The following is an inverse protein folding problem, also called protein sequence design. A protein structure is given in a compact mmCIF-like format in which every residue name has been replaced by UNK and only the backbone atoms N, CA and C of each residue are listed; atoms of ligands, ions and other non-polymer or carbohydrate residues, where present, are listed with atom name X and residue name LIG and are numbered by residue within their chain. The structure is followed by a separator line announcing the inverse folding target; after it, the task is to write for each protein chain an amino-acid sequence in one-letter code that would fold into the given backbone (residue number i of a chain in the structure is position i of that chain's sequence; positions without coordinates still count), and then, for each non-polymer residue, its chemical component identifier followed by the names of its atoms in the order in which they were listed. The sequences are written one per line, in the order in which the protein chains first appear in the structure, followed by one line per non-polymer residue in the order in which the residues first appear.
data_IF_224074864181
#
_entry.id   IF_224074864181
#
_cell.length_a   1.000
_cell.length_b   1.000
_cell.length_c   1.000
_cell.angle_alpha   90.00
_cell.angle_beta   90.00
_cell.angle_gamma   90.00
#
_symmetry.space_group_name_H-M   'P 1'
#
loop_
_entity.id
_entity.type
_entity.pdbx_description
1 polymer ?
#
# COMPACT_ATOMS: atom_id res chain seq x y z
N UNK A 1 14.68 13.85 28.48
CA UNK A 1 14.59 12.63 28.95
C UNK A 1 13.45 12.06 27.51
N UNK A 2 13.69 11.18 27.05
CA UNK A 2 13.18 10.30 25.71
C UNK A 2 11.96 9.07 26.54
N UNK A 3 10.99 9.26 27.02
CA UNK A 3 10.65 7.95 26.92
C UNK A 3 10.86 7.26 25.98
N UNK A 4 11.45 6.22 25.88
CA UNK A 4 11.19 4.87 25.24
C UNK A 4 10.11 4.05 25.04
N UNK A 5 9.38 4.55 24.26
CA UNK A 5 7.84 3.80 24.12
C UNK A 5 8.44 2.37 23.68
N UNK A 6 8.69 1.66 24.68
CA UNK A 6 8.97 -0.34 24.85
C UNK A 6 8.14 -1.02 24.42
N UNK A 7 7.62 -0.68 22.96
CA UNK A 7 6.86 -1.79 22.59
C UNK A 7 7.69 -3.05 22.72
N UNK A 8 6.32 -4.22 23.23
CA UNK A 8 7.40 -5.45 23.54
C UNK A 8 8.09 -6.44 22.54
N UNK A 9 8.53 -5.69 21.17
CA UNK A 9 9.42 -6.33 20.31
C UNK A 9 9.27 -5.13 19.18
N UNK A 10 10.85 -4.98 18.60
CA UNK A 10 11.11 -3.71 17.53
C UNK A 10 11.02 -3.91 16.31
N UNK A 11 10.43 -5.22 16.14
CA UNK A 11 9.94 -5.54 14.76
C UNK A 11 8.38 -4.29 14.76
N UNK A 12 7.54 -4.62 15.84
CA UNK A 12 6.76 -4.08 15.50
C UNK A 12 6.91 -2.90 15.23
N UNK A 13 7.89 -1.98 15.51
CA UNK A 13 8.16 -0.70 14.76
C UNK A 13 8.79 -0.70 13.76
N UNK A 14 9.39 -1.49 13.42
CA UNK A 14 9.62 -1.41 11.48
C UNK A 14 8.51 -1.85 10.48
N UNK A 15 7.77 -2.96 11.03
CA UNK A 15 6.27 -2.60 10.51
C UNK A 15 5.45 -1.49 10.19
N UNK A 16 5.51 -0.21 11.54
CA UNK A 16 4.63 0.63 11.68
C UNK A 16 5.56 1.50 10.67
N UNK A 17 6.79 1.48 10.81
CA UNK A 17 7.18 2.74 10.06
C UNK A 17 7.08 2.39 8.29
N UNK A 18 7.34 1.15 8.09
CA UNK A 18 6.91 0.54 6.35
C UNK A 18 5.27 1.40 6.13
N UNK A 19 4.29 0.80 6.75
CA UNK A 19 3.27 1.54 6.45
C UNK A 19 3.02 2.79 6.64
N UNK A 20 3.89 3.44 7.56
CA UNK A 20 3.76 4.89 7.03
C UNK A 20 4.77 5.57 6.06
N UNK A 21 5.58 4.94 6.08
CA UNK A 21 6.21 5.49 4.66
C UNK A 21 5.08 5.11 3.16
N UNK A 22 4.82 3.86 2.80
CA UNK A 22 3.43 3.39 1.82
C UNK A 22 2.52 4.74 2.00
N UNK A 23 2.10 4.98 3.44
CA UNK A 23 0.77 5.92 3.49
C UNK A 23 1.42 7.27 3.22
N UNK A 24 2.46 8.08 3.06
CA UNK A 24 3.15 9.17 3.28
C UNK A 24 2.89 9.60 1.54
N UNK A 25 3.84 8.51 0.84
CA UNK A 25 3.83 8.01 -0.64
C UNK A 25 2.46 8.91 -1.03
N UNK A 26 1.36 7.81 -0.83
CA UNK A 26 0.02 7.71 -1.31
C UNK A 26 -0.55 9.36 -1.30
N UNK A 27 -0.51 10.21 0.33
CA UNK A 27 -0.88 11.52 0.00
C UNK A 27 -0.25 12.30 -0.12
N UNK A 28 1.13 12.18 -0.24
CA UNK A 28 2.26 12.98 -1.15
C UNK A 28 1.86 13.04 -2.60
N UNK A 29 1.01 11.97 -2.95
CA UNK A 29 0.98 11.98 -4.59
C UNK A 29 -0.66 12.40 -4.98
N UNK A 30 -1.19 12.31 -3.79
CA UNK A 30 -2.50 12.81 -4.13
C UNK A 30 -2.80 14.49 -3.67
N UNK A 31 -2.03 14.82 -2.94
CA UNK A 31 -1.99 16.52 -2.45
C UNK A 31 -1.45 17.51 -3.23
N UNK A 32 -0.41 16.50 -4.29
CA UNK A 32 0.32 17.03 -5.80
C UNK A 32 -0.30 17.16 -7.17
N UNK A 33 -1.20 16.25 -6.83
CA UNK A 33 -2.29 16.26 -8.09
C UNK A 33 -3.46 17.21 -8.08
N UNK A 34 -4.04 17.52 -6.63
CA UNK A 34 -4.47 18.67 -6.30
C UNK A 34 -4.20 20.01 -6.39
N UNK A 35 -3.09 19.71 -5.96
CA UNK A 35 -2.33 21.52 -6.20
C UNK A 35 -1.92 21.76 -7.60
N UNK A 36 -1.82 20.71 -8.57
CA UNK A 36 -1.85 20.64 -9.69
C UNK A 36 -2.58 21.06 -10.60
N UNK A 37 -4.32 20.93 -10.03
CA UNK A 37 -5.42 20.92 -10.97
C UNK A 37 -5.51 22.47 -10.11
N UNK A 38 -5.03 23.17 -8.90
CA UNK A 38 -5.45 24.09 -8.19
C UNK A 38 -4.33 25.45 -9.01
N UNK A 39 -3.29 24.67 -9.81
CA UNK A 39 -2.25 25.53 -10.60
C UNK A 39 -3.01 25.83 -11.75
N UNK A 40 -3.86 24.90 -12.47
CA UNK A 40 -4.26 25.08 -13.96
C UNK A 40 -5.49 26.08 -13.85
N UNK A 41 -6.50 25.51 -12.57
CA UNK A 41 -7.42 26.77 -12.47
C UNK A 41 -6.94 27.87 -11.83
N UNK A 42 -5.99 28.44 -11.18
CA UNK A 42 -5.49 29.99 -10.91
C UNK A 42 -5.01 30.13 -12.41
N UNK A 43 -4.34 29.75 -12.81
CA UNK A 43 -3.89 30.17 -14.63
C UNK A 43 -5.01 29.82 -15.41
N UNK A 44 -5.88 29.35 -15.57
CA UNK A 44 -7.34 29.38 -16.36
C UNK A 44 -7.84 30.80 -15.92
N UNK A 45 -8.08 30.85 -14.60
CA UNK A 45 -8.51 32.38 -13.93
C UNK A 45 -8.13 33.64 -14.32
N UNK A 46 -6.63 33.72 -14.18
CA UNK A 46 -5.60 34.92 -14.69
C UNK A 46 -5.82 35.29 -15.84
N UNK A 47 -5.99 34.29 -16.93
CA UNK A 47 -6.45 34.42 -18.62
C UNK A 47 -7.68 34.97 -18.94
N UNK A 48 -8.81 34.80 -18.00
CA UNK A 48 -9.52 35.20 -18.50
C UNK A 48 -10.34 36.74 -17.33
N UNK A 49 -9.72 36.53 -16.74
CA UNK A 49 -9.45 37.72 -15.86
C UNK A 49 -8.48 38.96 -16.58
N UNK A 50 -7.97 38.63 -17.59
CA UNK A 50 -6.98 39.58 -17.94
C UNK A 50 -5.82 40.44 -17.15
N UNK A 51 -5.46 39.21 -16.36
CA UNK A 51 -3.83 40.14 -15.91
C UNK A 51 -2.84 40.16 -16.66
N UNK A 52 -2.10 41.00 -16.28
CA UNK A 52 -0.82 41.10 -16.93
C UNK A 52 -0.04 39.50 -16.73
N UNK A 53 0.48 39.46 -18.49
CA UNK A 53 1.68 38.38 -18.28
C UNK A 53 2.83 38.13 -17.55
N UNK A 54 3.20 39.11 -16.69
CA UNK A 54 4.32 38.93 -16.09
C UNK A 54 3.15 38.17 -14.81
N UNK A 55 2.32 38.79 -13.79
CA UNK A 55 1.69 37.89 -12.68
C UNK A 55 1.39 36.95 -13.16
N UNK A 56 1.17 36.62 -14.01
CA UNK A 56 0.35 34.83 -14.45
C UNK A 56 2.09 34.25 -15.00
N UNK A 57 3.25 34.63 -15.25
CA UNK A 57 4.25 33.94 -15.55
C UNK A 57 5.09 33.93 -13.89
N UNK A 58 5.13 34.91 -13.06
CA UNK A 58 5.66 34.67 -12.04
C UNK A 58 4.69 33.50 -11.20
N UNK A 59 3.42 34.02 -10.75
CA UNK A 59 2.87 32.54 -10.16
C UNK A 59 2.90 31.01 -10.64
N UNK A 60 2.77 31.07 -12.07
CA UNK A 60 2.66 30.00 -12.95
C UNK A 60 4.22 29.38 -12.06
N UNK A 61 5.08 29.79 -12.40
CA UNK A 61 6.78 29.74 -12.35
C UNK A 61 6.79 29.53 -10.66
N UNK A 62 5.87 30.22 -10.05
CA UNK A 62 5.81 29.87 -8.01
C UNK A 62 5.38 28.32 -8.09
N UNK A 63 4.14 27.94 -8.26
CA UNK A 63 3.61 26.82 -8.98
C UNK A 63 4.23 25.51 -9.05
N UNK A 64 5.04 25.67 -9.96
CA UNK A 64 5.67 24.68 -11.05
C UNK A 64 6.95 24.74 -10.10
N UNK A 65 7.63 25.23 -9.43
CA UNK A 65 9.04 24.83 -8.37
C UNK A 65 8.52 24.36 -7.03
N UNK A 66 7.19 24.76 -6.74
CA UNK A 66 6.60 23.83 -5.47
C UNK A 66 6.68 22.34 -6.28
N UNK A 67 6.25 22.06 -6.98
CA UNK A 67 5.62 20.92 -7.69
C UNK A 67 6.68 20.26 -8.13
N UNK A 68 8.08 21.01 -8.70
CA UNK A 68 8.93 19.88 -9.28
C UNK A 68 9.91 19.98 -8.04
N UNK A 69 9.95 20.08 -6.78
CA UNK A 69 10.35 20.20 -5.98
C UNK A 69 10.12 18.84 -5.37
N UNK A 70 8.25 18.64 -4.97
CA UNK A 70 7.69 17.78 -4.28
C UNK A 70 7.80 16.24 -5.43
N UNK A 71 8.15 16.34 -6.67
CA UNK A 71 7.97 15.21 -7.44
C UNK A 71 9.43 15.07 -7.10
N UNK A 72 10.12 16.17 -6.93
CA UNK A 72 12.29 15.19 -7.18
C UNK A 72 12.90 14.51 -5.54
N UNK A 73 11.79 14.95 -4.72
CA UNK A 73 11.85 14.59 -3.34
C UNK A 73 10.70 13.52 -3.33
N UNK A 74 9.67 13.53 -3.91
CA UNK A 74 9.13 11.97 -4.16
C UNK A 74 9.79 10.68 -4.80
N UNK A 75 10.62 11.19 -5.99
CA UNK A 75 11.32 10.01 -6.45
C UNK A 75 12.55 9.50 -5.54
N UNK A 76 13.27 11.01 -5.22
CA UNK A 76 14.59 10.46 -3.81
C UNK A 76 14.04 9.70 -2.58
N UNK A 77 12.47 9.75 -2.50
CA UNK A 77 12.02 8.93 -1.34
C UNK A 77 11.95 7.38 -1.28
N UNK A 78 12.40 7.09 -2.65
CA UNK A 78 12.25 5.42 -3.02
C UNK A 78 13.61 4.95 -2.10
N UNK A 79 14.85 5.94 -2.25
CA UNK A 79 15.99 5.40 -1.53
C UNK A 79 16.15 5.91 -0.15
N UNK A 80 15.63 6.57 0.11
CA UNK A 80 15.49 7.47 1.68
C UNK A 80 14.66 8.07 2.51
N UNK A 81 14.14 7.60 3.43
CA UNK A 81 12.81 7.91 4.13
C UNK A 81 12.64 9.18 4.57
N UNK A 82 13.97 9.68 4.52
CA UNK A 82 14.10 11.37 5.21
C UNK A 82 13.48 12.09 4.27
N UNK A 83 13.79 12.34 2.95
CA UNK A 83 13.18 12.93 2.05
C UNK A 83 11.74 13.07 1.66
N UNK A 84 11.34 11.95 1.98
CA UNK A 84 9.49 11.66 2.13
C UNK A 84 9.19 12.79 3.05
N UNK A 85 9.62 12.29 4.67
CA UNK A 85 9.72 13.36 5.65
C UNK A 85 9.68 14.75 5.68
N UNK A 86 10.68 15.10 4.99
CA UNK A 86 11.02 16.94 4.37
C UNK A 86 9.97 17.10 3.26
N UNK A 87 9.97 16.21 1.99
CA UNK A 87 8.71 16.82 1.39
C UNK A 87 7.36 17.22 1.98
N UNK A 88 6.74 16.58 3.14
CA UNK A 88 5.36 17.05 3.20
C UNK A 88 5.35 18.33 4.19
N UNK A 89 6.73 18.78 4.90
CA UNK A 89 6.83 20.19 4.85
C UNK A 89 7.16 21.02 4.40
N UNK A 90 7.87 20.66 3.40
CA UNK A 90 8.24 21.70 2.17
C UNK A 90 7.17 21.83 1.12
N UNK A 91 6.13 20.69 0.68
CA UNK A 91 5.18 20.92 -0.10
C UNK A 91 4.50 21.76 1.29
N UNK A 92 3.83 21.92 1.97
CA UNK A 92 2.65 22.13 2.89
C UNK A 92 3.32 23.89 3.23
N UNK A 93 4.33 24.11 3.17
CA UNK A 93 4.98 25.88 3.49
C UNK A 93 4.99 26.25 2.29
N UNK A 94 5.05 25.53 0.88
CA UNK A 94 5.21 25.70 -0.56
C UNK A 94 3.89 26.41 -0.78
N UNK A 95 2.82 25.62 -0.73
CA UNK A 95 1.39 25.43 -0.82
C UNK A 95 0.83 26.88 -0.28
N UNK A 96 1.20 27.26 0.96
CA UNK A 96 0.97 28.03 1.82
C UNK A 96 1.70 29.39 1.11
N UNK A 97 2.75 29.27 0.98
CA UNK A 97 3.70 30.57 0.54
C UNK A 97 3.01 30.95 -1.13
N UNK A 98 2.41 29.57 -2.06
CA UNK A 98 1.90 30.16 -3.47
C UNK A 98 0.40 30.94 -3.09
N UNK A 99 -0.39 30.29 -2.01
CA UNK A 99 -1.91 31.00 -2.15
C UNK A 99 -1.55 32.61 -1.07
N UNK A 100 -0.32 32.83 -0.57
CA UNK A 100 0.07 34.17 -0.14
C UNK A 100 0.51 35.00 -1.31
N UNK A 101 0.91 34.56 -1.68
CA UNK A 101 1.70 35.42 -3.24
C UNK A 101 0.08 35.79 -4.06
N UNK A 102 -0.65 34.79 -4.24
CA UNK A 102 -1.64 34.95 -5.26
C UNK A 102 -2.58 35.75 -3.99
N UNK A 103 -2.60 36.04 -2.90
CA UNK A 103 -3.48 36.84 -2.07
C UNK A 103 -2.88 38.32 -2.27
N UNK A 104 -1.59 38.72 -2.53
CA UNK A 104 -0.59 39.91 -2.33
C UNK A 104 -0.88 40.61 -4.11
N UNK A 105 -1.09 39.54 -4.95
CA UNK A 105 -0.99 40.02 -6.54
C UNK A 105 -2.57 40.33 -7.28
N UNK A 106 -3.48 39.13 -6.68
CA UNK A 106 -4.65 39.96 -6.97
C UNK A 106 -6.11 40.30 -6.25
N UNK A 107 -5.28 40.47 -4.57
CA UNK A 107 -6.16 41.60 -3.68
C UNK A 107 -7.51 41.21 -3.89
N UNK A 108 -7.92 40.16 -3.40
CA UNK A 108 -9.60 40.19 -3.98
C UNK A 108 -10.20 39.17 -2.85
N UNK A 109 -11.29 39.67 -2.30
CA UNK A 109 -11.79 38.69 -1.27
C UNK A 109 -11.96 37.05 -1.25
N UNK A 110 -12.45 36.74 -2.89
CA UNK A 110 -12.66 35.53 -2.81
C UNK A 110 -11.69 34.10 -2.73
N UNK A 111 -10.33 35.10 -2.64
CA UNK A 111 -8.95 34.40 -2.58
C UNK A 111 -8.87 33.73 -1.10
N UNK A 112 -9.73 34.45 -0.27
CA UNK A 112 -9.50 34.14 1.08
C UNK A 112 -9.61 32.92 1.36
N UNK A 113 -10.90 31.99 1.07
CA UNK A 113 -11.45 30.65 0.82
C UNK A 113 -10.21 29.69 0.76
N UNK A 114 -9.15 30.15 0.14
CA UNK A 114 -7.81 29.02 -0.91
C UNK A 114 -7.08 28.83 0.65
N UNK A 115 -7.29 29.62 1.69
CA UNK A 115 -6.47 29.31 2.40
C UNK A 115 -6.56 28.33 3.28
N UNK A 116 -8.15 27.91 3.72
CA UNK A 116 -8.61 27.24 3.89
C UNK A 116 -8.68 25.93 3.06
N UNK A 117 -8.41 25.74 1.97
CA UNK A 117 -8.65 24.61 1.03
C UNK A 117 -7.00 24.24 1.09
N UNK A 118 -5.89 24.98 1.51
CA UNK A 118 -4.80 24.97 1.45
C UNK A 118 -4.34 24.24 2.50
N UNK A 119 -4.99 24.75 3.77
CA UNK A 119 -4.98 24.02 5.44
C UNK A 119 -6.07 22.77 5.48
N UNK A 120 -7.05 21.97 4.66
CA UNK A 120 -7.48 21.30 4.25
C UNK A 120 -6.54 19.98 3.55
N UNK A 121 -6.06 20.51 2.30
CA UNK A 121 -4.66 19.54 1.67
C UNK A 121 -3.62 19.50 2.74
N UNK A 122 -3.46 20.15 3.74
CA UNK A 122 -2.17 20.00 4.68
C UNK A 122 -2.32 18.94 5.75
N UNK A 123 -3.69 19.02 6.62
CA UNK A 123 -4.41 17.95 6.95
C UNK A 123 -4.46 16.96 6.81
N UNK A 124 -4.33 16.43 5.13
CA UNK A 124 -4.78 15.14 4.72
C UNK A 124 -3.16 13.91 5.55
N UNK A 125 -2.25 14.95 5.72
CA UNK A 125 -1.08 14.05 6.01
C UNK A 125 -1.21 13.62 7.27
N UNK A 126 -2.13 14.43 8.12
CA UNK A 126 -2.48 13.67 9.43
C UNK A 126 -1.23 13.69 10.25
N UNK A 127 -0.15 14.81 10.58
CA UNK A 127 1.08 14.65 11.51
C UNK A 127 0.61 15.71 12.06
N UNK A 128 1.21 15.94 13.49
CA UNK A 128 1.36 16.78 14.38
C UNK A 128 2.31 17.76 14.35
N UNK A 129 3.13 17.69 13.74
CA UNK A 129 4.16 18.78 13.36
C UNK A 129 3.69 19.40 12.30
N UNK A 130 3.06 18.93 11.09
CA UNK A 130 2.49 19.47 9.51
C UNK A 130 1.46 20.54 10.22
N UNK A 131 0.52 19.86 11.17
CA UNK A 131 -0.94 20.92 11.16
C UNK A 131 -0.35 21.69 12.26
N UNK A 132 0.67 21.52 13.31
CA UNK A 132 1.25 23.15 14.18
C UNK A 132 1.80 23.78 13.47
N UNK A 133 2.69 23.80 12.25
CA UNK A 133 3.54 24.17 10.88
C UNK A 133 2.22 25.28 10.20
N UNK A 134 1.00 24.46 9.67
CA UNK A 134 -0.12 25.04 9.37
C UNK A 134 -1.03 25.94 10.04
N UNK A 135 -0.93 25.64 11.42
CA UNK A 135 -1.38 26.54 12.62
C UNK A 135 -0.79 27.92 12.32
N UNK A 136 0.32 27.51 12.54
CA UNK A 136 0.97 28.84 13.11
C UNK A 136 1.35 29.83 11.24
N UNK A 137 1.01 29.25 10.61
CA UNK A 137 1.19 29.73 9.05
C UNK A 137 0.32 30.64 8.59
N UNK A 138 -0.93 29.88 9.06
CA UNK A 138 -2.93 30.04 8.94
C UNK A 138 -2.80 31.56 9.76
N UNK A 139 -2.60 31.35 11.41
CA UNK A 139 -2.82 32.55 12.47
C UNK A 139 -1.58 34.07 11.58
N UNK A 140 -0.52 33.56 10.88
CA UNK A 140 0.46 34.64 10.51
C UNK A 140 -0.28 35.38 9.47
N UNK A 141 -0.52 34.25 8.01
CA UNK A 141 -1.33 35.37 6.90
C UNK A 141 -2.09 36.28 7.61
N UNK A 142 -3.38 35.08 8.14
CA UNK A 142 -4.66 36.07 8.62
C UNK A 142 -4.77 37.64 9.37
N UNK A 143 -3.30 37.34 10.21
CA UNK A 143 -3.24 38.80 10.89
C UNK A 143 -2.03 39.94 9.47
N UNK A 144 -1.58 38.87 8.77
CA UNK A 144 -0.99 39.76 7.88
C UNK A 144 -1.85 40.58 6.79
N UNK A 145 -2.89 40.03 6.56
CA UNK A 145 -3.83 39.87 5.63
C UNK A 145 -4.52 41.06 5.85
N UNK A 146 -4.96 40.97 7.49
CA UNK A 146 -6.35 41.98 8.17
C UNK A 146 -5.24 43.34 8.13
N UNK A 147 -3.78 43.44 8.53
CA UNK A 147 -2.83 44.42 8.93
C UNK A 147 -2.89 44.97 7.70
N UNK A 148 -2.14 44.46 6.43
CA UNK A 148 -1.91 45.12 5.22
C UNK A 148 -2.69 45.11 4.40
N UNK A 149 -4.20 44.77 4.46
CA UNK A 149 -5.02 44.72 3.31
C UNK A 149 -6.35 45.00 3.88
N UNK A 150 -6.29 45.44 4.84
CA UNK A 150 -7.76 45.59 5.23
C UNK A 150 -9.20 45.95 4.67
N UNK A 151 -9.16 46.55 3.71
CA UNK A 151 -10.18 46.62 2.14
C UNK A 151 -10.48 45.67 1.57
N UNK A 152 -9.88 44.32 1.72
CA UNK A 152 -10.03 43.19 1.80
C UNK A 152 -11.57 42.47 2.37
N UNK A 153 -11.94 42.90 3.50
CA UNK A 153 -12.54 42.57 4.50
C UNK A 153 -13.83 43.63 4.86
N UNK A 154 -13.76 44.56 4.06
CA UNK A 154 -14.57 45.42 3.98
C UNK A 154 -16.04 45.15 3.33
N UNK A 155 -17.05 44.31 3.36
CA UNK A 155 -17.97 43.97 2.99
C UNK A 155 -18.54 45.68 2.53
N UNK A 156 -19.60 45.29 1.74
CA UNK A 156 -20.59 47.09 0.84
C UNK A 156 -20.77 47.71 2.19
N UNK A 157 -21.62 47.39 3.14
CA UNK A 157 -21.75 48.01 4.58
C UNK A 157 -20.67 47.83 5.71
N UNK A 158 -20.66 49.28 5.96
CA UNK A 158 -19.55 49.85 6.88
C UNK A 158 -19.90 49.70 8.04
N UNK A 159 -20.16 48.63 8.99
CA UNK A 159 -20.01 48.04 9.99
C UNK A 159 -18.55 47.54 11.01
N UNK A 160 -18.18 49.17 11.95
CA UNK A 160 -16.95 48.33 12.38
C UNK A 160 -16.81 47.27 12.68
N UNK A 161 -18.22 46.16 13.05
CA UNK A 161 -17.95 45.14 13.35
C UNK A 161 -17.37 43.68 12.47
N UNK A 162 -17.10 43.87 11.57
CA UNK A 162 -17.32 42.61 10.68
C UNK A 162 -15.57 42.08 10.41
N UNK A 163 -14.77 43.20 10.58
CA UNK A 163 -13.03 42.32 10.70
C UNK A 163 -12.98 42.15 11.86
N UNK A 164 -13.60 42.10 13.13
CA UNK A 164 -13.48 41.47 14.50
C UNK A 164 -14.20 40.37 14.41
N UNK A 165 -15.12 40.05 14.13
CA UNK A 165 -15.98 38.85 14.00
C UNK A 165 -15.37 37.71 12.85
N UNK A 166 -14.66 38.56 11.62
CA UNK A 166 -14.30 37.39 10.78
C UNK A 166 -12.96 36.75 11.44
N UNK A 167 -12.03 37.26 12.19
CA UNK A 167 -11.04 37.45 13.00
C UNK A 167 -11.67 36.20 13.62
N UNK A 168 -12.06 36.50 14.81
CA UNK A 168 -12.80 35.33 15.56
C UNK A 168 -13.21 34.35 15.31
N UNK A 169 -13.94 34.19 14.02
CA UNK A 169 -14.45 33.28 13.12
C UNK A 169 -13.14 32.23 13.07
N UNK A 170 -12.69 32.90 12.58
CA UNK A 170 -11.41 32.19 11.61
C UNK A 170 -10.60 31.39 13.31
N UNK A 171 -10.55 32.29 14.00
CA UNK A 171 -9.59 31.64 15.19
C UNK A 171 -10.30 29.87 15.96
N UNK A 172 -12.04 30.39 16.11
CA UNK A 172 -12.83 29.14 16.37
C UNK A 172 -12.51 28.21 15.74
N UNK A 173 -12.92 28.39 14.05
CA UNK A 173 -12.79 27.69 13.17
C UNK A 173 -11.11 26.77 12.90
N UNK A 174 -10.27 27.42 13.20
CA UNK A 174 -8.78 26.74 13.63
C UNK A 174 -9.07 25.85 14.59
N UNK A 175 -9.61 26.16 15.61
CA UNK A 175 -9.14 25.47 17.05
C UNK A 175 -10.07 24.15 16.64
N UNK A 176 -11.48 24.12 16.09
CA UNK A 176 -12.25 22.96 15.69
C UNK A 176 -11.56 22.11 14.64
N UNK A 177 -10.80 23.32 13.63
CA UNK A 177 -9.81 22.08 12.92
C UNK A 177 -8.82 21.02 13.73
N UNK A 178 -8.30 21.76 14.57
CA UNK A 178 -6.82 21.48 15.14
C UNK A 178 -7.55 20.04 15.86
N UNK A 179 -8.40 20.39 16.63
CA UNK A 179 -9.10 19.02 17.19
C UNK A 179 -9.53 17.93 16.71
N UNK A 180 -10.27 18.28 15.60
CA UNK A 180 -10.86 17.81 14.47
C UNK A 180 -9.62 16.43 14.19
N UNK A 181 -8.52 17.28 13.56
CA UNK A 181 -6.93 16.35 13.12
C UNK A 181 -6.25 15.50 14.24
N UNK A 182 -6.94 16.05 15.65
CA UNK A 182 -5.83 15.66 16.19
C UNK A 182 -6.89 13.77 16.72
N UNK A 183 -8.25 14.03 16.50
CA UNK A 183 -9.19 12.68 17.16
C UNK A 183 -8.45 12.29 15.64
N UNK A 184 -8.47 12.28 14.96
CA UNK A 184 -8.32 11.39 13.04
C UNK A 184 -6.51 10.76 13.45
N UNK A 185 -5.93 11.81 14.13
CA UNK A 185 -4.53 11.49 14.34
C UNK A 185 -4.21 10.39 14.99
N UNK A 186 -5.11 10.29 16.34
CA UNK A 186 -4.97 9.61 17.30
C UNK A 186 -5.87 8.18 17.11
N UNK A 187 -6.41 8.40 16.18
CA UNK A 187 -7.43 6.65 15.81
C UNK A 187 -6.65 6.32 14.64
N UNK A 188 -5.69 7.00 14.02
CA UNK A 188 -4.51 6.32 12.67
C UNK A 188 -3.07 5.64 13.79
N UNK A 189 -2.91 6.54 14.19
CA UNK A 189 -1.63 5.52 15.40
C UNK A 189 -2.33 4.40 16.42
N UNK A 190 -3.46 4.63 16.71
CA UNK A 190 -3.75 3.29 17.46
C UNK A 190 -4.38 2.27 16.20
N UNK A 191 -4.90 2.53 14.95
CA UNK A 191 -4.63 1.20 14.21
C UNK A 191 -3.52 0.81 13.51
N UNK A 192 -2.29 1.59 13.54
CA UNK A 192 -1.19 1.28 12.69
C UNK A 192 -0.66 0.42 14.27
N UNK A 193 -0.50 0.64 15.09
CA UNK A 193 -0.29 0.01 16.28
C UNK A 193 -1.43 -1.61 16.66
N UNK A 194 -2.37 -1.36 16.10
CA UNK A 194 -3.24 -2.76 16.59
C UNK A 194 -2.71 -3.78 14.67
N UNK A 195 -2.30 -2.90 13.90
CA UNK A 195 -2.02 -3.59 12.85
C UNK A 195 -0.54 -4.48 12.79
N UNK A 196 0.07 -3.58 13.31
CA UNK A 196 1.47 -4.10 13.75
C UNK A 196 1.41 -5.18 14.11
N UNK A 197 0.92 -4.74 15.62
CA UNK A 197 0.93 -5.99 16.50
C UNK A 197 -0.11 -7.34 16.51
N UNK A 198 -1.03 -7.14 15.74
CA UNK A 198 -1.83 -8.50 14.93
C UNK A 198 -0.61 -8.86 14.09
N UNK A 199 -0.22 -8.41 12.87
CA UNK A 199 0.77 -9.23 12.28
C UNK A 199 2.08 -9.65 13.01
N UNK A 200 2.67 -8.88 13.84
CA UNK A 200 4.00 -9.69 14.83
C UNK A 200 3.31 -10.84 15.71
N UNK A 201 2.23 -10.85 16.30
CA UNK A 201 1.77 -12.20 17.24
C UNK A 201 1.13 -13.04 16.40
N UNK A 202 0.91 -12.75 14.91
CA UNK A 202 0.72 -13.55 13.70
C UNK A 202 1.93 -14.73 13.13
N UNK A 203 2.62 -13.74 13.08
CA UNK A 203 4.13 -14.05 12.93
C UNK A 203 5.05 -14.95 13.30
N UNK A 204 4.80 -14.30 15.01
CA UNK A 204 5.46 -15.78 16.02
C UNK A 204 4.34 -16.66 16.42
N UNK A 205 2.98 -16.65 16.28
CA UNK A 205 2.12 -18.16 16.54
C UNK A 205 3.00 -19.51 15.65
N UNK A 206 2.91 -18.67 14.58
CA UNK A 206 3.25 -19.59 13.33
C UNK A 206 4.60 -19.81 13.53
N UNK A 207 5.62 -19.13 13.99
CA UNK A 207 6.71 -19.66 14.40
C UNK A 207 7.13 -20.68 15.62
N UNK A 208 5.94 -20.13 16.37
CA UNK A 208 5.97 -21.40 17.83
C UNK A 208 5.27 -22.67 17.63
N UNK A 209 3.96 -22.60 16.89
CA UNK A 209 3.73 -23.55 16.13
C UNK A 209 4.43 -24.51 14.79
N UNK A 210 5.16 -23.73 14.21
CA UNK A 210 7.11 -24.55 13.80
C UNK A 210 7.87 -24.99 14.60
N UNK A 211 8.05 -24.34 15.81
CA UNK A 211 8.55 -24.92 16.72
C UNK A 211 8.18 -26.08 17.39
N UNK A 212 6.39 -25.72 17.99
CA UNK A 212 6.53 -26.78 18.39
C UNK A 212 5.99 -28.46 17.37
N UNK A 213 5.55 -28.03 16.32
CA UNK A 213 5.71 -29.60 15.64
C UNK A 213 7.45 -30.02 15.39
N UNK A 214 8.02 -28.77 15.01
CA UNK A 214 9.59 -30.05 15.04
C UNK A 214 9.87 -30.21 16.60
N UNK A 215 9.74 -30.26 17.11
CA UNK A 215 9.86 -30.54 18.98
C UNK A 215 8.98 -31.60 19.39
N UNK A 216 7.95 -32.02 18.10
CA UNK A 216 6.82 -33.29 18.96
C UNK A 216 6.77 -34.23 18.31
N UNK A 217 7.89 -34.23 16.95
CA UNK A 217 8.52 -35.22 16.21
C UNK A 217 7.24 -36.11 15.46
N UNK A 218 6.02 -35.50 15.33
CA UNK A 218 5.19 -36.17 14.91
C UNK A 218 5.16 -36.16 12.82
N UNK A 219 6.06 -35.12 12.46
CA UNK A 219 5.94 -35.34 10.78
C UNK A 219 7.09 -35.06 10.81
N UNK A 220 8.20 -35.56 10.82
CA UNK A 220 9.71 -35.34 10.11
C UNK A 220 8.61 -35.33 8.32
N UNK A 221 8.41 -33.93 7.98
CA UNK A 221 7.90 -33.80 6.80
C UNK A 221 9.14 -34.25 5.65
N UNK A 222 8.42 -35.25 4.65
CA UNK A 222 9.54 -35.91 3.95
C UNK A 222 9.94 -34.03 2.64
N UNK A 223 10.84 -33.73 3.16
CA UNK A 223 10.81 -32.24 2.62
C UNK A 223 11.45 -32.58 0.52
N UNK A 224 12.23 -33.86 0.82
CA UNK A 224 12.62 -34.85 -0.61
C UNK A 224 11.44 -35.19 -1.31
N UNK A 225 10.41 -35.80 -0.88
CA UNK A 225 9.21 -35.76 -1.60
C UNK A 225 8.22 -35.00 -2.13
N UNK A 226 8.48 -33.58 -1.53
CA UNK A 226 7.66 -32.25 -2.52
C UNK A 226 8.49 -31.95 -3.07
N UNK A 227 9.60 -32.17 -3.48
CA UNK A 227 11.15 -31.48 -4.11
C UNK A 227 10.94 -32.58 -6.05
N UNK A 228 10.49 -33.91 -5.05
CA UNK A 228 10.34 -34.52 -6.49
C UNK A 228 8.97 -34.70 -6.68
N UNK A 229 8.32 -34.25 -6.32
CA UNK A 229 6.92 -34.24 -6.83
C UNK A 229 6.72 -32.75 -7.77
N UNK A 230 7.81 -31.16 -7.13
CA UNK A 230 7.51 -30.26 -7.96
C UNK A 230 8.37 -30.43 -9.07
N UNK A 231 9.39 -31.16 -9.03
CA UNK A 231 10.13 -31.53 -9.97
C UNK A 231 9.42 -32.49 -11.10
N UNK A 232 8.80 -33.38 -11.01
CA UNK A 232 7.82 -34.19 -11.78
C UNK A 232 6.24 -33.11 -12.37
N UNK A 233 5.67 -32.62 -11.66
CA UNK A 233 5.37 -31.31 -12.00
C UNK A 233 5.13 -30.37 -13.47
N UNK A 234 7.06 -29.81 -12.69
CA UNK A 234 7.91 -28.94 -13.92
C UNK A 234 8.20 -29.62 -15.42
N UNK A 235 8.57 -30.96 -14.84
CA UNK A 235 9.36 -31.97 -16.10
C UNK A 235 7.84 -32.43 -17.12
N UNK A 236 6.61 -32.31 -16.67
CA UNK A 236 5.48 -32.24 -16.39
C UNK A 236 5.14 -31.14 -17.66
N UNK A 237 5.14 -30.00 -16.82
CA UNK A 237 4.99 -29.04 -17.60
C UNK A 237 5.87 -28.38 -18.65
N UNK A 238 7.16 -28.55 -18.97
CA UNK A 238 7.95 -28.18 -19.49
C UNK A 238 7.77 -29.04 -20.69
N UNK A 239 7.56 -30.79 -20.99
CA UNK A 239 7.30 -31.30 -21.55
C UNK A 239 5.98 -31.10 -22.62
N UNK A 240 4.94 -30.68 -21.97
CA UNK A 240 3.77 -30.08 -22.32
C UNK A 240 3.89 -28.95 -23.59
N UNK A 241 4.62 -27.91 -22.97
CA UNK A 241 5.47 -26.51 -23.66
C UNK A 241 6.29 -26.99 -24.89
N UNK A 242 6.94 -28.25 -25.08
CA UNK A 242 7.90 -28.09 -25.81
C UNK A 242 9.11 -27.53 -25.19
N UNK A 243 9.56 -27.30 -24.02
CA UNK A 243 10.82 -26.18 -23.46
C UNK A 243 11.59 -27.30 -22.51
N UNK A 244 12.80 -27.08 -23.04
CA UNK A 244 13.72 -27.75 -22.01
C UNK A 244 14.06 -27.23 -20.64
N UNK A 245 13.40 -28.47 -19.64
CA UNK A 245 13.27 -27.89 -18.17
C UNK A 245 14.19 -27.31 -17.21
N UNK A 246 14.01 -25.84 -17.59
CA UNK A 246 15.38 -24.73 -16.98
C UNK A 246 15.41 -24.70 -15.62
N UNK A 247 13.80 -25.26 -14.67
CA UNK A 247 13.45 -25.19 -13.13
C UNK A 247 14.17 -26.04 -12.64
N UNK A 248 14.61 -27.72 -13.09
CA UNK A 248 15.55 -29.00 -12.61
C UNK A 248 16.62 -28.68 -11.81
N UNK A 249 17.63 -27.71 -12.59
CA UNK A 249 18.53 -26.76 -11.70
C UNK A 249 18.14 -26.43 -10.71
N UNK A 250 17.39 -25.24 -10.61
CA UNK A 250 16.87 -24.62 -9.25
C UNK A 250 16.89 -25.32 -8.52
N UNK A 251 15.99 -26.82 -8.94
CA UNK A 251 15.04 -27.36 -7.72
C UNK A 251 16.13 -28.34 -7.32
N UNK A 252 17.65 -28.89 -8.01
CA UNK A 252 18.62 -29.60 -7.48
C UNK A 252 19.78 -28.17 -6.57
N UNK A 253 19.56 -27.07 -7.04
CA UNK A 253 20.40 -26.30 -5.70
C UNK A 253 19.13 -26.29 -4.54
N UNK A 254 18.18 -26.06 -4.77
CA UNK A 254 16.95 -26.35 -3.47
C UNK A 254 17.35 -27.34 -2.42
N UNK A 255 17.42 -28.54 -3.22
CA UNK A 255 17.24 -30.14 -2.61
C UNK A 255 19.36 -29.97 -2.16
N UNK A 256 20.15 -29.36 -2.48
CA UNK A 256 21.94 -29.08 -1.96
C UNK A 256 21.49 -27.67 -0.78
N UNK A 257 20.51 -27.27 -1.25
CA UNK A 257 20.81 -26.25 -0.05
C UNK A 257 19.88 -26.43 1.23
N UNK A 258 18.98 -27.49 1.04
CA UNK A 258 18.34 -28.10 2.19
C UNK A 258 19.04 -29.14 3.07
N UNK A 259 20.20 -29.87 2.26
CA UNK A 259 21.06 -31.05 2.71
C UNK A 259 22.19 -30.30 3.39
N UNK A 260 22.22 -28.88 3.44
CA UNK A 260 23.23 -27.79 4.16
C UNK A 260 24.79 -27.97 3.30
N UNK A 261 24.69 -28.07 2.21
CA UNK A 261 25.95 -28.46 1.41
C UNK A 261 26.59 -26.99 0.99
N UNK A 262 27.82 -26.76 1.55
CA UNK A 262 28.43 -25.28 1.33
C UNK A 262 27.85 -24.50 0.31
N UNK A 263 28.22 -22.90 0.34
CA UNK A 263 27.82 -22.01 -0.52
C UNK A 263 28.69 -22.68 -1.61
N UNK A 264 30.10 -22.28 -1.55
CA UNK A 264 31.28 -22.60 -2.08
C UNK A 264 31.18 -23.84 -3.37
N UNK A 265 30.77 -24.98 -2.83
CA UNK A 265 30.42 -25.92 -3.43
C UNK A 265 29.44 -26.30 -4.18
N UNK A 266 28.12 -25.31 -3.66
CA UNK A 266 27.18 -25.24 -5.02
C UNK A 266 27.54 -24.08 -5.89
N UNK A 267 28.40 -23.39 -6.07
CA UNK A 267 28.89 -22.18 -7.05
C UNK A 267 29.56 -22.71 -7.94
N UNK A 268 30.50 -24.02 -7.42
CA UNK A 268 31.94 -24.55 -7.97
C UNK A 268 31.01 -25.33 -8.82
N UNK A 269 30.18 -26.00 -8.55
CA UNK A 269 29.14 -26.73 -9.87
C UNK A 269 27.92 -26.47 -10.61
N UNK A 270 27.76 -24.65 -10.01
CA UNK A 270 26.73 -24.08 -10.87
C UNK A 270 27.03 -22.54 -11.16
N UNK A 271 28.50 -22.39 -11.81
CA UNK A 271 28.97 -20.97 -11.95
C UNK A 271 28.19 -19.91 -12.76
N UNK A 272 26.95 -20.19 -13.01
CA UNK A 272 26.19 -19.35 -13.72
C UNK A 272 25.07 -18.04 -12.71
N UNK A 273 25.07 -18.79 -11.54
CA UNK A 273 24.44 -18.41 -10.01
C UNK A 273 25.58 -17.81 -9.30
N UNK A 274 24.86 -16.40 -8.99
CA UNK A 274 25.52 -15.62 -7.70
C UNK A 274 25.25 -15.90 -6.01
N UNK A 275 26.01 -15.39 -5.62
CA UNK A 275 25.50 -15.25 -4.00
C UNK A 275 24.48 -15.07 -3.82
N UNK A 276 24.37 -13.85 -4.19
CA UNK A 276 22.82 -13.44 -4.11
C UNK A 276 21.31 -14.60 -4.60
N UNK A 277 21.49 -14.94 -5.65
CA UNK A 277 20.58 -15.98 -6.36
C UNK A 277 20.45 -17.23 -5.34
N UNK A 278 21.62 -17.54 -4.57
CA UNK A 278 21.58 -18.56 -3.57
C UNK A 278 21.02 -18.77 -2.27
N UNK A 279 21.09 -16.79 -1.79
CA UNK A 279 20.30 -16.45 -0.74
C UNK A 279 18.82 -16.44 -1.34
N UNK A 280 18.59 -15.90 -2.18
CA UNK A 280 17.12 -16.00 -2.52
C UNK A 280 16.43 -17.31 -2.47
N UNK A 281 17.19 -18.62 -3.19
CA UNK A 281 16.64 -19.60 -3.14
C UNK A 281 16.37 -20.18 -1.59
N UNK A 282 17.32 -19.71 -0.82
CA UNK A 282 17.85 -20.46 0.25
C UNK A 282 16.69 -19.73 1.34
N UNK A 283 16.00 -18.80 1.04
CA UNK A 283 14.59 -18.23 1.20
C UNK A 283 13.56 -18.76 1.08
N UNK A 284 13.65 -19.46 0.00
CA UNK A 284 12.85 -20.78 -0.49
C UNK A 284 12.48 -21.90 0.16
N UNK A 285 13.71 -22.39 0.44
CA UNK A 285 14.29 -24.22 0.89
C UNK A 285 12.98 -23.77 1.73
N UNK A 286 12.37 -25.05 2.15
CA UNK A 286 10.59 -25.54 2.82
C UNK A 286 11.34 -25.68 4.74
N UNK A 287 12.55 -26.66 5.00
CA UNK A 287 12.77 -27.17 5.65
C UNK A 287 13.47 -26.10 6.87
N UNK A 288 13.91 -25.17 6.41
CA UNK A 288 14.87 -24.54 8.37
C UNK A 288 14.07 -23.18 8.20
N UNK A 289 13.80 -22.47 6.96
CA UNK A 289 13.54 -20.83 6.98
C UNK A 289 12.34 -20.32 6.42
N UNK A 290 11.75 -21.18 6.07
CA UNK A 290 10.61 -21.28 4.69
C UNK A 290 9.45 -19.98 4.83
N UNK A 291 9.95 -19.20 4.36
CA UNK A 291 8.18 -18.73 3.98
C UNK A 291 7.59 -18.99 3.48
N UNK A 292 7.71 -19.69 2.62
CA UNK A 292 6.87 -21.09 2.14
C UNK A 292 6.23 -22.06 3.30
N UNK A 293 6.53 -22.16 3.73
CA UNK A 293 5.66 -23.26 5.28
C UNK A 293 5.62 -22.50 6.10
N UNK A 294 5.89 -21.16 6.21
CA UNK A 294 5.13 -20.12 7.37
C UNK A 294 3.17 -20.09 6.72
N UNK A 295 3.53 -19.56 4.99
CA UNK A 295 2.38 -19.46 4.03
C UNK A 295 1.20 -20.26 3.87
N UNK A 296 2.21 -21.58 4.07
CA UNK A 296 1.37 -23.14 3.53
C UNK A 296 0.70 -23.43 5.08
N UNK A 297 1.52 -23.20 6.28
CA UNK A 297 0.51 -23.18 7.61
C UNK A 297 -0.33 -22.11 7.89
N UNK A 298 -0.57 -21.16 7.44
CA UNK A 298 -1.42 -19.78 7.23
C UNK A 298 -2.38 -20.57 6.68
N UNK A 299 -2.36 -21.05 5.16
CA UNK A 299 -3.53 -21.16 4.35
C UNK A 299 -4.33 -22.57 5.28
N UNK A 300 -3.40 -23.36 5.82
CA UNK A 300 -4.18 -24.72 6.09
C UNK A 300 -4.80 -24.26 7.65
N UNK A 301 -4.40 -23.61 8.51
CA UNK A 301 -5.67 -22.91 9.40
C UNK A 301 -6.63 -21.93 9.24
N UNK A 302 -6.58 -21.12 8.24
CA UNK A 302 -7.38 -20.43 7.98
C UNK A 302 -8.40 -20.84 7.67
N UNK A 303 -8.83 -22.45 6.88
CA UNK A 303 -9.91 -23.19 7.02
C UNK A 303 -10.87 -23.84 7.78
N UNK A 304 -10.07 -23.51 9.06
CA UNK A 304 -10.55 -24.12 10.70
C UNK A 304 -11.39 -22.80 11.48
N UNK A 305 -11.13 -21.72 11.09
CA UNK A 305 -11.79 -20.70 12.03
C UNK A 305 -12.87 -20.49 12.06
N UNK A 306 -13.90 -20.82 13.04
CA UNK A 306 -15.11 -20.71 13.21
C UNK A 306 -15.38 -19.53 13.75
N UNK A 307 -15.70 -18.65 12.69
CA UNK A 307 -15.78 -16.88 13.13
C UNK A 307 -17.09 -16.62 13.93
N UNK A 308 -16.44 -16.77 15.31
CA UNK A 308 -17.62 -15.94 16.28
C UNK A 308 -18.08 -14.61 15.62
N UNK A 309 -19.40 -14.81 14.84
CA UNK A 309 -20.21 -13.21 14.41
C UNK A 309 -19.62 -11.80 15.34
N UNK A 310 -19.71 -12.43 16.42
CA UNK A 310 -19.87 -11.40 17.22
C UNK A 310 -18.83 -10.29 17.71
N UNK A 311 -17.89 -10.65 17.61
CA UNK A 311 -16.78 -10.07 18.07
C UNK A 311 -15.82 -9.04 17.05
N UNK A 312 -15.89 -10.14 15.82
CA UNK A 312 -14.45 -9.90 14.71
C UNK A 312 -14.87 -9.04 13.33
N UNK A 313 -16.57 -8.91 13.43
CA UNK A 313 -16.68 -7.92 12.27
C UNK A 313 -16.56 -6.74 11.90
N UNK A 314 -15.56 -6.47 11.69
CA UNK A 314 -14.92 -5.07 10.75
C UNK A 314 -14.38 -5.94 9.56
N UNK A 315 -15.32 -5.44 8.67
CA UNK A 315 -15.12 -6.02 6.91
C UNK A 315 -13.84 -5.19 6.55
N UNK A 316 -12.63 -5.03 7.02
CA UNK A 316 -11.25 -5.13 6.78
C UNK A 316 -10.34 -6.18 6.64
N UNK A 317 -10.69 -7.64 7.41
CA UNK A 317 -10.09 -9.04 7.54
C UNK A 317 -9.68 -9.90 6.09
N UNK A 318 -11.19 -9.43 5.60
CA UNK A 318 -11.21 -10.36 4.53
C UNK A 318 -11.75 -9.26 3.44
N UNK A 319 -10.68 -8.63 3.20
CA UNK A 319 -10.08 -8.49 1.88
C UNK A 319 -9.20 -9.25 1.62
N UNK A 320 -9.48 -10.57 0.97
CA UNK A 320 -9.53 -11.01 -0.33
C UNK A 320 -8.60 -10.71 -1.39
N UNK A 321 -8.14 -11.89 -2.11
CA UNK A 321 -7.08 -11.95 -3.76
C UNK A 321 -6.85 -10.79 -3.90
N UNK A 322 -7.20 -9.70 -3.46
CA UNK A 322 -6.58 -8.27 -4.60
C UNK A 322 -6.05 -7.28 -3.14
N UNK A 323 -5.07 -7.92 -2.55
CA UNK A 323 -4.35 -6.97 -1.62
C UNK A 323 -3.72 -6.03 -2.90
N UNK A 324 -3.51 -4.67 -2.46
CA UNK A 324 -2.59 -3.92 -3.19
C UNK A 324 -1.04 -4.05 -2.63
N UNK A 325 -0.86 -4.20 -1.83
CA UNK A 325 1.12 -5.05 -1.77
C UNK A 325 1.40 -5.69 -2.34
N UNK A 326 0.74 -6.93 -2.42
CA UNK A 326 1.44 -8.10 -3.27
C UNK A 326 1.33 -8.03 -5.12
N UNK A 327 2.39 -8.65 -5.33
CA UNK A 327 2.56 -8.82 -6.59
C UNK A 327 1.78 -9.36 -7.52
N UNK A 328 1.52 -9.14 -8.74
CA UNK A 328 0.46 -9.86 -9.67
C UNK A 328 0.96 -11.28 -9.89
N UNK A 329 2.20 -11.79 -9.83
CA UNK A 329 2.62 -13.01 -9.83
C UNK A 329 1.60 -13.97 -8.42
N UNK A 330 1.48 -13.39 -7.66
CA UNK A 330 0.66 -13.98 -5.84
C UNK A 330 -0.42 -14.12 -6.43
N UNK A 331 -0.97 -12.98 -6.82
CA UNK A 331 -2.56 -12.97 -7.21
C UNK A 331 -2.91 -14.03 -8.41
N UNK A 332 -1.96 -14.17 -9.68
CA UNK A 332 -2.33 -15.24 -10.03
C UNK A 332 -2.40 -16.32 -9.53
N UNK A 333 -1.13 -16.65 -9.03
CA UNK A 333 -0.68 -17.89 -7.96
C UNK A 333 -2.27 -18.16 -7.11
N UNK A 334 -2.66 -17.25 -6.23
CA UNK A 334 -3.91 -17.62 -5.23
C UNK A 334 -4.91 -17.68 -6.32
N UNK A 335 -5.22 -16.75 -7.38
CA UNK A 335 -6.45 -17.27 -8.25
C UNK A 335 -6.36 -19.01 -8.80
N UNK A 336 -5.02 -18.92 -9.53
CA UNK A 336 -5.32 -20.70 -9.78
C UNK A 336 -5.56 -21.62 -8.59
N UNK A 337 -5.21 -21.41 -7.35
CA UNK A 337 -5.27 -22.25 -6.31
C UNK A 337 -6.91 -22.23 -6.30
N UNK A 338 -7.78 -21.22 -6.15
CA UNK A 338 -9.00 -21.05 -5.86
C UNK A 338 -9.77 -21.51 -6.90
N UNK A 339 -9.66 -21.22 -8.09
CA UNK A 339 -10.47 -21.61 -9.07
C UNK A 339 -9.95 -23.34 -9.22
N UNK A 340 -8.79 -24.05 -8.92
CA UNK A 340 -8.54 -25.39 -9.02
C UNK A 340 -9.09 -26.36 -7.83
N UNK A 341 -9.13 -25.25 -6.38
CA UNK A 341 -10.24 -25.68 -5.65
C UNK A 341 -11.95 -25.77 -5.49
N UNK A 342 -12.32 -24.87 -6.67
CA UNK A 342 -13.51 -25.01 -6.84
C UNK A 342 -14.08 -26.29 -7.97
N UNK A 343 -13.11 -26.17 -8.84
CA UNK A 343 -13.17 -27.56 -9.77
C UNK A 343 -13.03 -28.80 -9.36
N UNK A 344 -12.17 -28.97 -8.56
CA UNK A 344 -11.98 -29.98 -7.56
C UNK A 344 -12.85 -30.66 -6.44
N UNK A 345 -13.08 -29.76 -6.30
CA UNK A 345 -14.31 -29.91 -5.08
C UNK A 345 -13.60 -30.60 -3.70
N UNK A 346 -14.29 -29.26 -2.57
CA UNK A 346 -13.35 -30.14 -1.36
C UNK A 346 -14.29 -31.40 -0.86
N UNK A 347 -14.25 -31.89 0.40
CA UNK A 347 -14.46 -32.97 0.97
C UNK A 347 -15.85 -32.66 1.22
N UNK A 348 -17.13 -32.97 1.14
CA UNK A 348 -18.37 -32.45 0.76
C UNK A 348 -19.13 -31.60 0.27
N UNK A 349 -18.71 -31.06 -0.37
CA UNK A 349 -19.01 -30.50 -1.68
C UNK A 349 -18.97 -30.69 -2.77
N UNK A 350 -19.91 -30.73 -3.85
CA UNK A 350 -20.29 -31.32 -5.55
C UNK A 350 -18.90 -30.37 -6.12
N UNK A 351 -18.72 -31.51 -7.12
CA UNK A 351 -17.86 -30.33 -8.50
C UNK A 351 -19.13 -29.60 -9.16
N UNK A 352 -18.41 -28.47 -9.23
CA UNK A 352 -18.69 -27.14 -9.59
C UNK A 352 -18.89 -27.00 -11.43
N UNK A 353 -20.05 -27.27 -12.09
CA UNK A 353 -19.68 -26.94 -13.56
C UNK A 353 -18.57 -25.73 -13.83
N UNK A 354 -18.07 -26.13 -15.16
CA UNK A 354 -17.23 -24.79 -15.84
C UNK A 354 -18.06 -23.35 -15.82
N UNK A 355 -19.23 -23.53 -16.67
CA UNK A 355 -20.25 -22.09 -17.08
C UNK A 355 -20.68 -22.17 -15.14
N UNK A 356 -20.99 -22.87 -14.41
CA UNK A 356 -21.22 -22.39 -12.98
C UNK A 356 -20.17 -21.25 -12.35
N UNK A 357 -18.91 -22.11 -12.50
CA UNK A 357 -17.78 -21.44 -11.95
C UNK A 357 -17.34 -20.07 -12.73
N UNK A 358 -17.43 -20.21 -14.16
CA UNK A 358 -17.30 -18.76 -14.87
C UNK A 358 -18.15 -17.41 -14.26
N UNK A 359 -19.69 -17.98 -14.15
CA UNK A 359 -21.13 -17.24 -13.89
C UNK A 359 -20.65 -16.79 -12.07
N UNK A 360 -20.17 -17.38 -11.42
CA UNK A 360 -19.71 -17.29 -10.01
C UNK A 360 -19.08 -15.84 -10.02
N UNK A 361 -17.66 -16.52 -10.98
CA UNK A 361 -16.63 -15.55 -10.82
C UNK A 361 -16.85 -14.13 -11.13
N UNK A 362 -17.03 -14.11 -12.82
CA UNK A 362 -17.47 -12.96 -13.63
C UNK A 362 -19.00 -11.73 -12.68
N UNK A 363 -20.03 -12.94 -12.30
CA UNK A 363 -21.39 -12.05 -12.41
C UNK A 363 -21.61 -11.95 -10.92
N UNK A 364 -21.02 -12.48 -9.81
CA UNK A 364 -20.87 -12.16 -8.11
C UNK A 364 -19.85 -10.99 -7.73
N UNK A 365 -20.32 -10.34 -6.56
CA UNK A 365 -19.18 -9.99 -5.42
C UNK A 365 -17.94 -10.39 -5.71
N UNK A 366 -17.50 -12.05 -6.04
CA UNK A 366 -16.15 -12.24 -6.23
C UNK A 366 -15.34 -11.59 -7.41
N UNK A 367 -15.76 -11.23 -8.32
CA UNK A 367 -14.87 -10.10 -10.00
C UNK A 367 -14.66 -8.77 -9.05
N UNK A 368 -14.70 -8.26 -7.99
CA UNK A 368 -14.06 -6.98 -7.28
C UNK A 368 -13.71 -7.52 -6.42
N UNK A 369 -13.39 -8.76 -5.63
CA UNK A 369 -11.96 -9.29 -4.66
C UNK A 369 -11.26 -10.11 -5.21
N UNK A 370 -10.74 -9.97 -6.48
CA UNK A 370 -9.81 -10.44 -7.56
C UNK A 370 -9.23 -9.53 -8.13
N UNK A 371 -8.00 -9.41 -8.30
CA UNK A 371 -7.01 -8.56 -9.18
C UNK A 371 -7.35 -8.24 -10.51
N UNK A 372 -7.69 -7.49 -10.79
CA UNK A 372 -8.25 -6.51 -12.20
C UNK A 372 -7.78 -7.33 -13.83
N UNK A 373 -6.08 -7.51 -13.54
CA UNK A 373 -5.46 -7.80 -14.62
C UNK A 373 -5.43 -9.66 -14.63
N UNK A 374 -5.39 -10.01 -13.29
CA UNK A 374 -5.98 -11.67 -13.44
C UNK A 374 -7.13 -12.40 -13.93
N UNK A 375 -8.23 -11.70 -13.53
CA UNK A 375 -9.31 -11.61 -13.97
C UNK A 375 -9.63 -11.29 -15.52
N UNK A 376 -8.98 -10.53 -16.19
CA UNK A 376 -8.99 -10.10 -17.59
C UNK A 376 -8.43 -11.08 -18.36
N UNK A 377 -7.14 -11.48 -17.79
CA UNK A 377 -6.43 -13.04 -18.59
C UNK A 377 -7.44 -14.14 -18.31
N UNK A 378 -8.49 -14.40 -16.74
CA UNK A 378 -9.23 -15.52 -17.16
C UNK A 378 -10.27 -15.48 -18.49
N UNK A 379 -11.04 -14.08 -18.50
CA UNK A 379 -12.25 -13.69 -19.06
C UNK A 379 -11.83 -13.80 -20.61
N UNK A 380 -10.76 -13.63 -21.09
CA UNK A 380 -9.59 -13.84 -22.42
C UNK A 380 -9.54 -15.16 -22.41
N UNK A 381 -9.33 -15.91 -21.63
CA UNK A 381 -8.82 -17.45 -21.29
C UNK A 381 -9.80 -18.34 -20.92
N UNK A 382 -10.93 -18.40 -20.76
CA UNK A 382 -11.34 -19.39 -19.26
C UNK A 382 -10.83 -21.00 -19.87
N UNK A 383 -11.06 -21.32 -20.79
CA UNK A 383 -11.02 -22.35 -21.49
C UNK A 383 -9.37 -23.46 -21.42
N UNK A 384 -8.33 -22.05 -21.36
CA UNK A 384 -6.55 -22.57 -21.10
C UNK A 384 -7.01 -22.97 -19.77
N UNK A 385 -7.84 -22.43 -18.71
CA UNK A 385 -8.15 -22.63 -17.58
C UNK A 385 -8.27 -24.22 -17.27
N UNK A 386 -9.50 -24.38 -17.84
CA UNK A 386 -10.05 -25.87 -17.59
C UNK A 386 -9.44 -26.98 -18.28
N UNK A 387 -8.57 -26.72 -19.78
CA UNK A 387 -8.00 -27.57 -20.21
C UNK A 387 -6.54 -28.24 -19.06
N UNK A 388 -6.09 -26.80 -18.66
CA UNK A 388 -4.37 -27.21 -17.83
C UNK A 388 -5.33 -28.02 -16.74
N UNK A 389 -6.77 -28.05 -16.11
CA UNK A 389 -6.86 -28.60 -14.66
C UNK A 389 -7.27 -30.07 -14.98
N UNK A 390 -8.09 -30.22 -16.84
CA UNK A 390 -8.70 -31.50 -16.50
C UNK A 390 -7.35 -32.40 -17.31
N UNK A 391 -6.21 -31.80 -17.87
CA UNK A 391 -5.05 -32.19 -17.93
C UNK A 391 -4.04 -32.66 -16.62
N UNK A 392 -4.57 -32.02 -15.46
CA UNK A 392 -3.49 -32.57 -14.35
C UNK A 392 -4.23 -32.95 -13.59
N UNK A 393 -5.51 -33.33 -13.68
CA UNK A 393 -6.46 -34.24 -12.50
C UNK A 393 -7.41 -35.12 -13.24
N UNK A 394 -7.45 -35.59 -14.58
CA UNK A 394 -8.20 -36.40 -15.38
C UNK A 394 -7.61 -37.39 -15.79
N UNK A 395 -5.74 -36.70 -16.24
CA UNK A 395 -5.16 -37.96 -17.40
C UNK A 395 -4.75 -38.87 -16.86
N UNK A 396 -4.73 -38.83 -15.01
CA UNK A 396 -4.34 -39.60 -13.70
C UNK A 396 -4.97 -41.22 -13.71
N UNK A 397 -6.12 -41.36 -14.19
CA UNK A 397 -7.14 -42.33 -13.99
C UNK A 397 -7.58 -43.46 -15.18
N UNK A 398 -6.49 -43.90 -15.26
CA UNK A 398 -7.15 -45.41 -16.07
C UNK A 398 -5.34 -45.88 -16.00
N UNK A 399 -5.89 -46.91 -14.62
CA UNK A 399 -4.81 -47.79 -14.23
C UNK A 399 -5.47 -48.55 -12.37
#
# INVERSE_FOLDING_TARGET
MRRKKTYAFSEIEQYREYLEIKNIRGKTTIITVVFFILLLMTLTYMIFAKYSWDSIIILGIAFLVVLFVSFIMTAYGETDYSYLKINKYLLTLGMFSVVTLMIIMLQSPSIIPLLFVIYCLASIYQDLKVIVISDLYFIFIMIFVVANYPDMFIALNNTNGNQFNMTLFSILFLVMLTISSYIIMKEKSFFYNQISKSKEIEYRNIDLLLKLKHQTHKEEKDFLSCYEQVNSFLDAFSKKLELPNIFTEKINILIALEKNIDYQTILDKYPEYTKEDLNRLNNLAISRHSLLNRIAVKLSKTNNVDIKRREIFSATHFKTLNKQTDKVEVHIIAFVIFYVTLKKGLFGLNKISDEDIYNMITNTDYYYNIDYRVMKIYQENPEVFNIIISEAFESGGDD
#
